data_IF_468390665621
#
_entry.id   IF_468390665621
#
_cell.length_a   1.000
_cell.length_b   1.000
_cell.length_c   1.000
_cell.angle_alpha   90.00
_cell.angle_beta   90.00
_cell.angle_gamma   90.00
#
_symmetry.space_group_name_H-M   'P 1'
#
loop_
_entity.id
_entity.type
_entity.pdbx_description
1 polymer ?
#
# COMPACT_ATOMS: atom_id res chain seq x y z
N UNK A 1 -13.68 22.79 9.54
CA UNK A 1 -12.96 21.77 9.95
C UNK A 1 -12.30 20.75 9.09
N UNK A 2 -13.18 20.06 7.94
CA UNK A 2 -12.98 19.37 7.03
C UNK A 2 -11.27 19.71 6.29
N UNK A 3 -11.81 21.13 5.55
CA UNK A 3 -10.76 22.18 5.22
C UNK A 3 -9.19 22.26 5.55
N UNK A 4 -9.26 22.34 6.62
CA UNK A 4 -7.60 22.44 7.50
C UNK A 4 -7.44 21.32 7.45
N UNK A 5 -7.75 20.18 7.73
CA UNK A 5 -7.55 18.61 8.40
C UNK A 5 -7.06 18.27 6.56
N UNK A 6 -7.36 18.66 5.42
CA UNK A 6 -7.14 18.18 4.02
C UNK A 6 -5.62 18.61 3.77
N UNK A 7 -5.52 20.37 4.12
CA UNK A 7 -4.21 20.73 4.10
C UNK A 7 -3.47 20.20 5.16
N UNK A 8 -3.61 19.93 5.91
CA UNK A 8 -2.51 19.40 6.50
C UNK A 8 -2.04 18.31 6.17
N UNK A 9 -2.73 17.40 5.45
CA UNK A 9 -2.76 15.89 5.09
C UNK A 9 -1.65 16.26 3.70
N UNK A 10 -2.05 17.55 2.58
CA UNK A 10 -1.59 17.82 1.62
C UNK A 10 0.13 18.67 2.25
N UNK A 11 0.15 19.12 3.28
CA UNK A 11 1.75 19.56 3.78
C UNK A 11 2.37 18.45 4.02
N UNK A 12 1.48 17.29 4.64
CA UNK A 12 2.34 16.10 5.62
C UNK A 12 2.72 15.37 4.06
N UNK A 13 2.44 15.41 3.23
CA UNK A 13 2.79 14.63 1.78
C UNK A 13 3.65 14.97 1.28
N UNK A 14 3.53 16.68 1.31
CA UNK A 14 5.03 17.15 0.58
C UNK A 14 6.42 16.85 1.02
N UNK A 15 6.16 17.12 2.41
CA UNK A 15 7.16 16.76 3.03
C UNK A 15 7.53 15.55 2.59
N UNK A 16 6.83 14.40 2.82
CA UNK A 16 7.26 13.12 2.56
C UNK A 16 7.71 13.12 1.33
N UNK A 17 7.16 13.60 -0.21
CA UNK A 17 7.93 13.88 -0.88
C UNK A 17 9.32 14.15 -1.34
N UNK A 18 9.47 15.90 -0.89
CA UNK A 18 11.06 16.41 -0.61
C UNK A 18 11.98 15.41 0.22
N UNK A 19 11.87 14.23 1.32
CA UNK A 19 12.55 14.08 2.00
C UNK A 19 12.91 12.71 0.77
N UNK A 20 12.09 11.72 0.69
CA UNK A 20 12.14 10.56 -0.69
C UNK A 20 13.25 11.31 -1.99
N UNK A 21 12.92 12.61 -2.52
CA UNK A 21 13.82 12.89 -3.86
C UNK A 21 14.91 13.87 -2.73
N UNK A 22 15.14 14.13 -1.70
CA UNK A 22 16.02 14.16 -0.95
C UNK A 22 17.18 12.95 -1.45
N UNK A 23 16.51 11.96 -0.35
CA UNK A 23 17.50 10.65 -0.21
C UNK A 23 17.58 9.57 -1.76
N UNK A 24 16.83 10.18 -2.88
CA UNK A 24 16.93 9.35 -4.05
C UNK A 24 17.89 10.24 -4.73
N UNK A 25 18.09 11.56 -4.56
CA UNK A 25 19.49 12.25 -5.22
C UNK A 25 20.89 11.53 -4.32
N UNK A 26 20.37 11.60 -2.94
CA UNK A 26 21.53 11.15 -2.21
C UNK A 26 22.13 10.05 -2.93
N UNK A 27 21.44 8.81 -2.87
CA UNK A 27 21.97 7.58 -3.60
C UNK A 27 22.30 7.63 -4.59
N UNK A 28 22.14 8.35 -6.11
CA UNK A 28 22.52 8.83 -7.20
C UNK A 28 23.62 9.54 -6.91
N UNK A 29 23.76 10.33 -6.36
CA UNK A 29 25.69 11.21 -5.98
C UNK A 29 26.32 9.85 -5.81
N UNK A 30 25.70 9.10 -4.63
CA UNK A 30 26.40 8.07 -4.09
C UNK A 30 26.73 6.92 -4.89
N UNK A 31 25.81 6.87 -5.81
CA UNK A 31 26.13 5.73 -6.72
C UNK A 31 26.95 6.49 -8.27
N UNK A 32 27.08 7.79 -8.70
CA UNK A 32 27.99 8.26 -9.33
C UNK A 32 29.46 8.21 -8.64
N UNK A 33 29.53 7.99 -7.76
CA UNK A 33 31.07 8.31 -6.49
C UNK A 33 31.63 7.05 -6.22
N UNK A 34 30.85 6.42 -6.03
CA UNK A 34 31.71 5.38 -5.72
C UNK A 34 31.81 3.70 -6.74
N UNK A 35 33.28 3.21 -6.95
CA UNK A 35 33.59 2.19 -7.98
C UNK A 35 33.13 0.83 -7.22
N UNK A 36 32.91 0.75 -6.01
CA UNK A 36 32.29 -0.52 -5.69
C UNK A 36 30.98 -1.31 -6.30
N UNK A 37 31.21 -2.39 -6.80
CA UNK A 37 30.11 -3.12 -7.77
C UNK A 37 28.22 -3.05 -6.42
N UNK A 38 29.12 -3.60 -5.36
CA UNK A 38 27.97 -3.96 -4.48
C UNK A 38 27.06 -2.42 -3.87
N UNK A 39 27.66 -1.43 -3.87
CA UNK A 39 27.22 -0.06 -3.43
C UNK A 39 26.66 0.32 -4.73
N UNK A 40 27.03 0.27 -5.43
CA UNK A 40 26.06 0.67 -6.69
C UNK A 40 24.72 -0.16 -6.86
N UNK A 41 24.72 -1.51 -6.72
CA UNK A 41 23.62 -2.28 -6.71
C UNK A 41 22.81 -1.83 -6.02
N UNK A 42 22.77 -1.41 -4.89
CA UNK A 42 22.55 -1.00 -3.75
C UNK A 42 22.13 -0.01 -3.27
N UNK A 43 22.69 0.71 -4.41
CA UNK A 43 21.91 2.50 -4.30
C UNK A 43 21.19 2.20 -5.58
N UNK A 44 20.95 1.84 -6.66
CA UNK A 44 20.10 1.35 -7.58
C UNK A 44 18.71 0.94 -7.02
N UNK A 45 19.05 -0.63 -6.39
CA UNK A 45 17.92 -0.79 -5.99
C UNK A 45 16.92 0.51 -5.01
N UNK A 46 17.91 1.30 -3.89
CA UNK A 46 17.48 2.18 -3.28
C UNK A 46 16.62 3.11 -4.24
N UNK A 47 17.19 3.64 -5.34
CA UNK A 47 16.79 4.74 -6.07
C UNK A 47 15.52 4.02 -6.62
N UNK A 48 15.51 2.78 -7.31
CA UNK A 48 14.24 2.70 -7.72
C UNK A 48 12.97 2.14 -6.80
N UNK A 49 13.52 1.66 -5.25
CA UNK A 49 12.46 2.14 -3.94
C UNK A 49 12.15 3.52 -4.04
N UNK A 50 13.29 4.38 -3.84
CA UNK A 50 12.70 5.94 -3.71
C UNK A 50 11.90 6.26 -4.86
N UNK A 51 12.05 5.80 -5.93
CA UNK A 51 11.10 6.11 -7.13
C UNK A 51 9.73 5.88 -6.78
N UNK A 52 9.59 4.73 -7.00
CA UNK A 52 8.09 4.33 -6.48
C UNK A 52 7.49 4.73 -5.31
N UNK A 53 8.01 5.65 -3.98
CA UNK A 53 7.46 5.82 -3.13
C UNK A 53 7.10 7.23 -3.62
N UNK A 54 8.26 8.14 -4.19
CA UNK A 54 7.57 8.99 -5.02
C UNK A 54 6.45 9.59 -5.99
N UNK A 55 6.12 8.03 -6.71
CA UNK A 55 4.57 8.12 -7.52
C UNK A 55 3.91 8.10 -6.80
N UNK A 56 3.93 6.96 -5.67
CA UNK A 56 2.74 7.01 -4.98
C UNK A 56 2.23 7.56 -3.85
N UNK A 57 2.69 8.63 -3.21
CA UNK A 57 2.82 9.67 -2.27
C UNK A 57 2.19 10.42 -3.84
N UNK A 58 2.83 11.24 -4.82
CA UNK A 58 2.23 12.18 -6.08
C UNK A 58 0.71 11.82 -6.35
N UNK A 59 0.64 10.48 -6.49
CA UNK A 59 -0.79 10.27 -6.76
C UNK A 59 -1.62 10.38 -5.65
N UNK A 60 -1.72 10.27 -4.53
CA UNK A 60 -1.96 10.45 -3.37
C UNK A 60 -2.68 12.15 -2.90
N UNK A 61 -1.64 12.75 -3.49
CA UNK A 61 -1.15 14.52 -3.15
C UNK A 61 -2.45 14.97 -4.31
N UNK A 62 -2.03 14.41 -5.64
CA UNK A 62 -3.46 14.74 -6.37
C UNK A 62 -5.02 14.30 -6.19
N UNK A 63 -5.05 12.91 -5.81
CA UNK A 63 -6.50 12.53 -4.47
C UNK A 63 -6.83 13.72 -3.93
N UNK A 64 -6.12 14.17 -2.76
CA UNK A 64 -6.87 14.63 -2.04
C UNK A 64 -6.62 16.07 -2.49
N UNK A 65 -6.01 16.96 -3.49
CA UNK A 65 -6.29 18.39 -4.17
C UNK A 65 -7.34 17.97 -5.02
N UNK A 66 -7.49 17.19 -5.56
CA UNK A 66 -8.95 16.97 -6.49
C UNK A 66 -10.20 16.76 -5.48
N UNK A 67 -9.78 16.48 -4.26
CA UNK A 67 -10.71 16.45 -3.16
C UNK A 67 -11.29 17.93 -3.04
N UNK A 68 -10.00 18.05 -2.35
CA UNK A 68 -10.53 19.74 -2.17
C UNK A 68 -10.90 20.49 -2.82
N UNK A 69 -10.48 20.79 -4.70
CA UNK A 69 -10.81 21.41 -5.20
C UNK A 69 -12.29 21.27 -5.27
N UNK A 70 -13.19 20.06 -5.41
CA UNK A 70 -14.36 19.59 -5.54
C UNK A 70 -15.11 20.36 -4.42
N UNK A 71 -14.83 20.27 -3.42
CA UNK A 71 -15.62 20.91 -2.04
C UNK A 71 -15.47 22.18 -2.28
N UNK A 72 -14.65 22.98 -2.63
CA UNK A 72 -14.47 24.49 -2.90
C UNK A 72 -15.24 25.10 -4.12
N UNK A 73 -15.55 24.11 -5.52
CA UNK A 73 -16.89 24.87 -6.69
C UNK A 73 -17.97 24.07 -6.29
N UNK A 74 -18.58 23.76 -5.14
CA UNK A 74 -20.02 23.53 -4.51
C UNK A 74 -20.55 24.49 -4.22
N UNK A 75 -20.43 26.05 -4.62
CA UNK A 75 -20.64 27.21 -3.85
C UNK A 75 -21.85 27.77 -4.96
N UNK A 76 -21.54 27.61 -6.46
CA UNK A 76 -23.00 28.02 -7.21
C UNK A 76 -24.27 26.66 -7.24
N UNK A 77 -25.12 27.78 -7.04
CA UNK A 77 -26.58 26.98 -7.15
C UNK A 77 -26.41 27.11 -9.01
N UNK A 78 -27.40 25.81 -9.77
CA UNK A 78 -28.06 26.04 -11.11
C UNK A 78 -28.84 26.74 -10.38
N UNK A 79 -29.16 28.11 -11.29
CA UNK A 79 -30.84 28.67 -11.49
C UNK A 79 -31.22 27.67 -12.63
N UNK A 80 -32.38 27.73 -11.79
CA UNK A 80 -33.49 27.34 -12.79
C UNK A 80 -33.94 28.66 -13.89
N UNK A 81 -33.79 28.21 -15.02
CA UNK A 81 -34.89 28.91 -15.83
C UNK A 81 -35.35 28.35 -17.05
N UNK A 82 -36.75 28.91 -16.97
CA UNK A 82 -37.74 28.36 -17.35
C UNK A 82 -38.41 28.07 -18.55
N UNK A 83 -38.49 27.32 -19.48
CA UNK A 83 -39.56 26.98 -20.45
C UNK A 83 -38.86 27.46 -22.40
N UNK A 84 -39.20 26.00 -23.07
CA UNK A 84 -40.28 26.54 -23.90
C UNK A 84 -40.25 25.27 -24.81
N UNK A 85 -41.35 24.55 -25.23
CA UNK A 85 -42.60 23.92 -26.10
C UNK A 85 -41.20 22.74 -26.51
N UNK A 86 -41.82 21.56 -26.73
CA UNK A 86 -41.90 20.63 -28.01
C UNK A 86 -42.70 21.31 -29.12
N UNK A 87 -42.19 20.40 -30.74
CA UNK A 87 -43.02 19.82 -30.66
C UNK A 87 -42.68 18.17 -31.38
N UNK A 88 -43.21 17.16 -31.41
CA UNK A 88 -43.27 15.55 -31.76
C UNK A 88 -42.98 15.93 -33.30
N UNK A 89 -42.20 14.66 -34.10
CA UNK A 89 -42.39 14.54 -35.41
C UNK A 89 -42.07 13.15 -35.72
N UNK A 90 -43.19 11.93 -35.73
CA UNK A 90 -43.08 11.09 -36.01
C UNK A 90 -42.70 10.94 -37.53
N UNK A 91 -41.74 9.89 -37.89
CA UNK A 91 -41.84 9.20 -39.22
C UNK A 91 -41.35 8.19 -39.62
N UNK A 92 -41.70 7.15 -40.22
CA UNK A 92 -41.51 5.68 -40.90
C UNK A 92 -40.35 5.63 -41.13
N UNK A 93 -39.98 4.72 -41.07
CA UNK A 93 -39.01 3.66 -41.98
C UNK A 93 -38.98 2.11 -41.65
N UNK A 94 -39.87 1.73 -42.55
CA UNK A 94 -39.19 0.13 -42.77
C UNK A 94 -38.69 -0.24 -43.16
N UNK A 95 -37.17 -0.96 -43.57
CA UNK A 95 -36.55 -1.43 -44.51
C UNK A 95 -36.33 -3.51 -43.72
N UNK A 96 -36.74 -4.26 -44.12
CA UNK A 96 -36.21 -5.62 -43.72
C UNK A 96 -35.38 -5.80 -45.22
N UNK A 97 -34.15 -6.86 -44.84
CA UNK A 97 -33.38 -7.10 -44.83
C UNK A 97 -31.69 -6.59 -45.85
N UNK A 98 -30.47 -6.14 -44.13
CA UNK A 98 -29.54 -6.11 -44.68
C UNK A 98 -29.22 -7.84 -43.91
N UNK A 99 -28.44 -8.48 -44.31
CA UNK A 99 -27.34 -9.51 -43.65
C UNK A 99 -26.75 -9.05 -42.73
N UNK A 100 -26.86 -10.38 -41.88
CA UNK A 100 -25.77 -10.63 -40.74
C UNK A 100 -24.18 -10.46 -41.10
N UNK A 101 -24.05 -9.67 -40.94
CA UNK A 101 -22.13 -9.35 -40.49
C UNK A 101 -21.44 -9.45 -39.07
N UNK A 102 -21.28 -10.03 -38.72
CA UNK A 102 -20.57 -10.23 -37.16
C UNK A 102 -19.63 -9.55 -37.07
N UNK A 103 -19.59 -7.95 -36.41
CA UNK A 103 -18.54 -7.65 -35.74
C UNK A 103 -19.16 -7.16 -34.51
N UNK A 104 -19.08 -8.06 -33.17
CA UNK A 104 -19.49 -7.96 -32.49
C UNK A 104 -18.10 -6.82 -31.65
N UNK A 105 -18.13 -5.42 -31.41
CA UNK A 105 -17.52 -5.08 -30.70
C UNK A 105 -17.83 -4.85 -29.43
N UNK A 106 -17.44 -6.26 -28.93
CA UNK A 106 -17.24 -6.29 -27.22
C UNK A 106 -16.27 -6.01 -26.73
N UNK A 107 -15.66 -4.67 -26.24
CA UNK A 107 -14.75 -4.56 -25.55
C UNK A 107 -14.35 -5.14 -24.33
N UNK A 108 -14.28 -6.38 -24.83
CA UNK A 108 -13.68 -7.63 -23.51
C UNK A 108 -12.26 -7.51 -23.28
N UNK A 109 -11.70 -6.92 -22.21
CA UNK A 109 -11.38 -6.23 -21.76
C UNK A 109 -9.84 -7.32 -21.76
N UNK A 110 -8.48 -6.76 -22.23
CA UNK A 110 -7.91 -8.06 -22.59
C UNK A 110 -7.19 -8.98 -21.26
N UNK A 111 -7.61 -9.97 -21.82
CA UNK A 111 -7.08 -11.28 -20.52
C UNK A 111 -5.69 -11.64 -20.76
N UNK A 112 -5.25 -10.51 -19.46
CA UNK A 112 -4.13 -10.28 -19.24
C UNK A 112 -3.05 -11.59 -18.79
N UNK A 113 -2.28 -12.76 -19.49
CA UNK A 113 -1.54 -13.46 -18.67
C UNK A 113 -1.64 -13.28 -17.99
N UNK A 114 -0.89 -15.00 -16.97
CA UNK A 114 0.00 -14.98 -15.52
C UNK A 114 0.67 -14.40 -15.63
N UNK A 115 1.85 -14.12 -16.11
CA UNK A 115 2.83 -13.49 -17.28
C UNK A 115 3.14 -12.13 -17.04
N UNK A 116 1.57 -11.25 -17.48
CA UNK A 116 1.72 -9.88 -18.24
C UNK A 116 1.21 -9.41 -16.11
N UNK A 117 0.02 -10.70 -15.37
CA UNK A 117 -0.35 -10.06 -14.16
C UNK A 117 1.05 -9.76 -13.06
N UNK A 118 2.25 -10.89 -13.22
CA UNK A 118 3.32 -10.74 -12.70
C UNK A 118 4.26 -9.60 -12.99
N UNK A 119 4.01 -8.95 -14.05
CA UNK A 119 5.07 -7.81 -15.25
C UNK A 119 4.31 -6.41 -14.28
N UNK A 120 2.84 -6.73 -14.51
CA UNK A 120 2.24 -5.31 -14.39
C UNK A 120 2.94 -4.89 -13.08
N UNK A 121 3.38 -3.72 -12.88
CA UNK A 121 3.43 -3.22 -11.73
C UNK A 121 2.07 -3.03 -10.84
N UNK A 122 1.90 -3.21 -10.06
CA UNK A 122 1.18 -3.32 -8.80
C UNK A 122 1.11 -1.72 -7.88
N UNK A 123 0.41 -1.14 -8.34
CA UNK A 123 0.43 0.12 -7.95
C UNK A 123 0.34 0.10 -5.89
N UNK A 124 1.36 0.91 -4.97
CA UNK A 124 0.70 0.92 -3.96
C UNK A 124 -0.14 1.85 -3.83
N UNK A 125 -1.24 0.68 -2.82
CA UNK A 125 -2.09 1.57 -2.59
C UNK A 125 -2.39 1.88 -1.25
N UNK A 126 -3.45 2.92 -0.63
CA UNK A 126 -3.00 3.38 1.08
C UNK A 126 -3.55 2.32 1.43
N UNK A 127 -4.67 1.73 1.24
CA UNK A 127 -5.47 0.72 1.74
C UNK A 127 -4.28 -0.53 1.98
N UNK A 128 -3.64 -0.81 1.29
CA UNK A 128 -2.50 -2.08 1.19
C UNK A 128 -1.36 -1.33 1.97
N UNK A 129 -0.90 0.01 2.09
CA UNK A 129 0.19 0.32 3.38
C UNK A 129 -0.59 -0.06 4.52
N UNK A 130 -1.63 0.50 4.76
CA UNK A 130 -2.44 0.53 5.97
C UNK A 130 -2.28 -0.67 6.52
N UNK A 131 -2.69 -1.77 5.73
CA UNK A 131 -3.12 -3.27 6.27
C UNK A 131 -1.42 -3.68 6.77
N UNK A 132 -0.78 -3.86 5.72
CA UNK A 132 0.73 -4.18 5.80
C UNK A 132 1.35 -3.41 7.19
N UNK A 133 0.94 -2.48 7.53
CA UNK A 133 1.44 -1.23 8.84
C UNK A 133 0.83 -2.39 9.51
N UNK A 134 -0.67 -2.34 10.03
CA UNK A 134 -1.41 -3.26 11.24
C UNK A 134 -0.83 -4.56 11.10
N UNK A 135 -0.60 -5.34 10.00
CA UNK A 135 0.18 -6.91 10.24
C UNK A 135 1.33 -6.93 10.48
N UNK A 136 2.80 -6.05 10.22
CA UNK A 136 3.54 -5.48 10.99
C UNK A 136 3.81 -5.28 11.97
N UNK A 137 3.13 -4.55 12.48
CA UNK A 137 2.65 -4.21 13.99
C UNK A 137 2.52 -5.67 14.98
N UNK A 138 1.06 -6.58 14.50
CA UNK A 138 0.96 -7.61 15.10
C UNK A 138 2.01 -8.81 15.32
N UNK A 139 2.71 -8.80 14.24
CA UNK A 139 3.79 -9.16 14.36
C UNK A 139 5.28 -9.48 14.69
N UNK A 140 5.92 -7.98 14.78
CA UNK A 140 6.18 -7.52 15.79
C UNK A 140 6.21 -7.71 17.00
N UNK A 141 4.83 -7.18 17.77
CA UNK A 141 3.98 -7.59 18.92
C UNK A 141 4.56 -9.12 19.27
N UNK A 142 4.19 -9.98 18.44
CA UNK A 142 4.15 -11.41 18.60
C UNK A 142 5.25 -11.95 18.86
N UNK A 143 6.34 -11.28 17.93
CA UNK A 143 8.21 -11.83 17.96
C UNK A 143 8.73 -11.43 19.22
N UNK A 144 8.67 -10.16 19.79
CA UNK A 144 9.05 -9.72 20.30
C UNK A 144 8.66 -10.26 22.00
N UNK A 145 7.83 -11.02 22.50
CA UNK A 145 6.94 -12.25 22.80
C UNK A 145 7.80 -13.35 23.19
N UNK A 146 8.03 -13.79 21.82
CA UNK A 146 8.59 -14.81 21.58
C UNK A 146 10.12 -14.79 21.84
N UNK A 147 10.57 -13.90 21.69
CA UNK A 147 12.02 -12.86 21.92
C UNK A 147 12.29 -13.51 23.48
N UNK A 148 11.04 -12.83 24.67
CA UNK A 148 11.63 -12.48 25.85
C UNK A 148 11.37 -14.14 26.31
N UNK A 149 10.24 -15.12 25.80
CA UNK A 149 10.09 -16.46 25.84
C UNK A 149 11.29 -17.31 26.02
N UNK A 150 12.10 -16.87 24.81
CA UNK A 150 13.30 -17.51 24.35
C UNK A 150 14.48 -17.32 25.30
N UNK A 151 14.57 -15.93 25.99
CA UNK A 151 15.61 -15.49 26.51
C UNK A 151 15.34 -16.14 28.57
N UNK A 152 13.89 -16.14 29.14
CA UNK A 152 13.35 -16.98 29.86
C UNK A 152 13.78 -18.62 30.18
N UNK A 153 13.53 -19.16 28.53
CA UNK A 153 14.09 -20.54 28.17
C UNK A 153 15.88 -20.83 28.39
N UNK A 154 16.41 -19.49 28.19
CA UNK A 154 18.04 -19.46 27.88
C UNK A 154 18.26 -19.66 29.55
N UNK A 155 18.11 -18.73 30.39
CA UNK A 155 18.31 -18.50 31.99
C UNK A 155 17.87 -20.28 32.61
N UNK A 156 16.40 -20.61 31.91
CA UNK A 156 16.24 -21.51 32.85
C UNK A 156 17.17 -22.91 32.75
N UNK A 157 17.56 -23.00 30.91
CA UNK A 157 18.18 -24.22 30.70
C UNK A 157 19.59 -23.93 31.18
N UNK A 158 20.15 -22.55 31.40
CA UNK A 158 21.78 -22.49 32.12
C UNK A 158 21.60 -22.70 33.54
N UNK A 159 20.45 -22.48 34.46
CA UNK A 159 20.44 -22.54 35.42
C UNK A 159 19.85 -24.23 36.00
N UNK A 160 19.64 -25.12 35.26
CA UNK A 160 19.04 -26.41 35.59
C UNK A 160 20.40 -26.96 34.85
N UNK A 161 21.35 -27.30 34.17
CA UNK A 161 22.16 -27.87 33.74
C UNK A 161 23.41 -26.73 33.05
N UNK A 162 24.16 -26.38 33.79
CA UNK A 162 25.39 -25.11 33.02
C UNK A 162 26.10 -25.62 32.31
N UNK A 163 26.71 -27.38 32.35
CA UNK A 163 27.78 -28.19 31.72
C UNK A 163 26.86 -28.34 30.50
N UNK A 164 25.56 -28.60 30.26
CA UNK A 164 25.23 -29.03 28.75
C UNK A 164 25.17 -27.95 28.08
N UNK A 165 26.15 -28.14 27.39
CA UNK A 165 26.41 -27.13 26.24
C UNK A 165 25.69 -26.96 25.09
N UNK A 166 24.88 -27.98 24.68
CA UNK A 166 24.80 -28.20 23.68
C UNK A 166 23.06 -27.75 23.58
N UNK A 167 22.18 -27.87 24.65
CA UNK A 167 21.03 -27.74 25.21
C UNK A 167 21.00 -26.01 25.23
N UNK A 168 22.62 -25.26 26.01
CA UNK A 168 22.53 -23.93 25.91
C UNK A 168 22.77 -22.77 24.78
N UNK A 169 23.27 -23.68 23.65
CA UNK A 169 23.74 -23.27 22.16
C UNK A 169 22.54 -23.62 21.28
N UNK A 170 21.60 -24.45 21.31
CA UNK A 170 20.30 -24.42 20.87
C UNK A 170 19.46 -23.24 21.45
N UNK A 171 18.94 -22.55 22.51
CA UNK A 171 18.26 -21.97 23.29
C UNK A 171 18.98 -20.43 22.44
N UNK A 172 19.87 -20.35 22.36
CA UNK A 172 20.83 -19.54 21.98
C UNK A 172 20.86 -18.92 20.35
N UNK A 173 20.40 -19.82 19.76
CA UNK A 173 20.06 -19.72 18.17
C UNK A 173 18.68 -19.34 18.34
N UNK A 174 18.16 -19.87 18.81
CA UNK A 174 16.93 -19.41 18.83
C UNK A 174 16.53 -17.75 19.33
N UNK A 175 17.25 -17.74 20.02
CA UNK A 175 17.46 -15.97 20.58
C UNK A 175 17.81 -15.34 19.09
N UNK A 176 18.98 -15.50 18.27
CA UNK A 176 19.71 -14.91 17.58
C UNK A 176 18.59 -15.13 16.12
N UNK A 177 18.02 -15.79 16.12
CA UNK A 177 16.84 -15.82 15.30
C UNK A 177 15.81 -14.96 15.32
N UNK A 178 15.45 -14.91 16.70
CA UNK A 178 14.65 -14.18 16.67
C UNK A 178 14.61 -12.40 16.91
N UNK A 179 15.92 -12.00 16.92
CA UNK A 179 16.66 -10.93 17.23
C UNK A 179 16.50 -10.34 15.89
N UNK A 180 17.03 -11.13 14.78
CA UNK A 180 16.84 -11.04 13.21
C UNK A 180 15.94 -10.78 12.87
N UNK A 181 15.09 -11.54 12.94
CA UNK A 181 13.21 -11.37 13.01
C UNK A 181 12.98 -9.82 13.11
N UNK A 182 13.06 -9.52 14.12
CA UNK A 182 12.39 -7.90 15.12
C UNK A 182 13.22 -6.96 14.24
N UNK A 183 14.72 -7.12 13.98
CA UNK A 183 14.98 -6.35 12.62
C UNK A 183 14.45 -6.23 11.61
N UNK A 184 14.38 -7.09 11.02
CA UNK A 184 13.57 -7.16 9.48
C UNK A 184 11.94 -6.86 9.64
N UNK A 185 11.48 -7.30 10.46
CA UNK A 185 9.81 -6.29 10.91
C UNK A 185 9.99 -5.32 11.36
N UNK A 186 10.98 -4.74 12.18
CA UNK A 186 11.18 -3.47 12.31
C UNK A 186 11.62 -2.52 11.44
N UNK A 187 12.30 -3.16 10.58
CA UNK A 187 12.84 -2.52 9.53
C UNK A 187 11.73 -2.11 8.34
N UNK A 188 10.98 -3.44 8.13
CA UNK A 188 9.60 -3.21 7.07
C UNK A 188 8.53 -2.07 7.78
N UNK A 189 8.16 -2.18 9.08
CA UNK A 189 7.20 -1.51 9.73
C UNK A 189 7.78 -0.04 9.49
N UNK A 190 8.60 0.22 9.67
CA UNK A 190 9.36 1.55 9.23
C UNK A 190 9.45 2.14 8.05
N UNK A 191 9.50 1.49 6.99
CA UNK A 191 9.33 1.59 5.17
C UNK A 191 7.68 1.77 5.22
N UNK A 192 6.38 1.07 5.91
CA UNK A 192 5.02 1.42 5.98
C UNK A 192 4.88 2.25 6.38
N UNK A 193 5.47 2.53 7.88
CA UNK A 193 4.94 4.03 8.33
C UNK A 193 5.60 5.59 7.85
N UNK A 194 6.63 5.42 7.42
CA UNK A 194 6.69 6.46 6.43
C UNK A 194 6.25 6.72 5.11
N UNK A 195 5.43 6.04 4.59
CA UNK A 195 4.38 5.89 3.26
C UNK A 195 2.84 5.89 3.81
N UNK A 196 2.47 5.39 4.99
CA UNK A 196 1.15 5.65 6.02
C UNK A 196 1.08 7.18 5.98
N UNK A 197 -0.61 7.36 5.17
CA UNK A 197 -1.00 8.45 5.47
C UNK A 197 -2.09 8.95 6.41
N UNK A 198 -2.22 9.62 7.56
CA UNK A 198 -3.18 9.83 8.25
C UNK A 198 -4.58 10.36 7.35
N UNK A 199 -5.55 10.17 7.62
CA UNK A 199 -6.97 10.78 7.25
C UNK A 199 -7.33 10.66 6.02
N UNK A 200 -6.86 10.00 5.21
CA UNK A 200 -7.02 9.60 3.63
C UNK A 200 -8.25 8.44 3.96
N UNK A 201 -7.59 7.25 4.48
CA UNK A 201 -8.48 6.03 4.81
C UNK A 201 -10.29 5.82 5.03
N UNK A 202 -10.79 6.91 6.05
CA UNK A 202 -11.42 6.87 6.49
C UNK A 202 -13.26 7.53 5.73
N UNK A 203 -12.90 7.29 4.54
CA UNK A 203 -13.95 7.79 3.48
C UNK A 203 -14.20 7.07 2.58
N UNK A 204 -13.74 5.89 2.03
CA UNK A 204 -14.16 5.38 1.05
C UNK A 204 -14.58 3.84 1.54
N UNK A 205 -14.70 4.08 2.57
CA UNK A 205 -15.90 2.55 3.21
C UNK A 205 -16.96 2.85 3.18
N UNK A 206 -17.45 2.77 1.63
CA UNK A 206 -18.47 2.55 1.15
C UNK A 206 -18.44 1.44 0.89
N UNK A 207 -19.34 0.16 1.06
CA UNK A 207 -19.76 -1.24 0.00
C UNK A 207 -19.11 -1.91 -0.65
N UNK A 208 -18.26 -2.89 -0.49
CA UNK A 208 -19.29 -4.23 -1.07
C UNK A 208 -18.58 -5.52 -0.16
N UNK A 209 -19.74 -5.90 0.53
CA UNK A 209 -19.69 -6.77 1.48
C UNK A 209 -19.50 -8.13 0.33
N UNK A 210 -18.49 -9.20 0.95
CA UNK A 210 -18.37 -10.72 0.37
C UNK A 210 -16.49 -10.33 0.18
N UNK A 211 -15.75 -9.61 0.40
CA UNK A 211 -13.95 -9.55 0.17
C UNK A 211 -13.55 -9.93 1.68
N UNK A 212 -14.18 -10.80 2.46
CA UNK A 212 -13.72 -10.41 4.31
C UNK A 212 -12.60 -11.51 4.49
N UNK A 213 -12.02 -11.72 3.27
CA UNK A 213 -10.53 -12.24 3.39
C UNK A 213 -9.12 -11.46 4.11
N UNK A 214 -9.79 -10.38 3.87
CA UNK A 214 -8.47 -9.02 3.80
C UNK A 214 -9.24 -8.61 5.41
N UNK A 215 -10.27 -8.80 5.97
CA UNK A 215 -10.36 -7.85 7.52
C UNK A 215 -10.06 -9.28 8.44
N UNK A 216 -9.68 -10.29 8.23
CA UNK A 216 -8.99 -11.17 9.75
C UNK A 216 -7.84 -10.18 10.45
N UNK A 217 -8.56 -9.66 11.94
CA UNK A 217 -7.75 -9.62 12.80
C UNK A 217 -6.44 -10.38 12.80
N UNK A 218 -5.76 -9.49 12.75
CA UNK A 218 -4.23 -10.45 12.89
C UNK A 218 -4.10 -11.44 13.98
N UNK A 219 -3.93 -12.79 13.64
CA UNK A 219 -3.75 -13.83 14.48
C UNK A 219 -5.31 -14.85 14.53
N UNK A 220 -6.39 -14.27 13.90
CA UNK A 220 -7.79 -15.33 13.81
C UNK A 220 -7.52 -15.95 12.73
N UNK A 221 -7.29 -17.50 13.03
CA UNK A 221 -6.84 -18.77 11.75
C UNK A 221 -8.49 -18.76 11.71
N UNK A 222 -9.21 -18.59 10.11
CA UNK A 222 -10.13 -19.38 10.06
C UNK A 222 -10.17 -21.22 10.33
N UNK A 223 -11.20 -21.40 11.29
CA UNK A 223 -11.50 -22.77 11.66
C UNK A 223 -11.74 -23.85 10.29
N UNK A 224 -10.82 -24.86 9.87
CA UNK A 224 -11.02 -25.32 8.37
C UNK A 224 -12.22 -26.66 9.02
N UNK A 225 -13.39 -26.00 8.25
CA UNK A 225 -14.52 -27.14 8.17
C UNK A 225 -14.24 -28.35 6.56
#
# INVERSE_FOLDING_TARGET
>A
EVQMEDLEVIRTINDKIKKEEQMRQAAVRLKSNSDNPAVRTQCEQSIMVMQRNIDYLRSELEKVQLKHQNLSTSGIPPHPNQGQNMPVQSHRGVDPNATQDNNGANSRKPVLSNLDLIKSDTPMTTQKVSLKLHELEFKLGVERKLMEGSQKMANAVVFQDPKNKKSIAEVAGKMIESKEKISLLSRSLNNYKKLYITGINDEDETSNDDNDIYRLTPGLRRRMT
#
